data_IF_585302381856
#
_entry.id   IF_585302381856
#
_cell.length_a   1.000
_cell.length_b   1.000
_cell.length_c   1.000
_cell.angle_alpha   90.00
_cell.angle_beta   90.00
_cell.angle_gamma   90.00
#
_symmetry.space_group_name_H-M   'P 1'
#
loop_
_entity.id
_entity.type
_entity.pdbx_description
1 polymer ?
#
# COMPACT_ATOMS: atom_id res chain seq x y z
N UNK A 1 3.68 -3.80 -18.79
CA UNK A 1 3.36 -2.60 -17.84
C UNK A 1 1.94 -2.44 -17.48
N UNK A 2 1.74 -1.69 -16.09
CA UNK A 2 0.45 -1.46 -15.46
C UNK A 2 -0.34 -0.31 -16.56
N UNK A 3 -1.44 -0.60 -16.72
CA UNK A 3 -2.27 0.56 -17.08
C UNK A 3 -2.75 1.12 -16.09
N UNK A 4 -3.04 1.45 -14.84
CA UNK A 4 -3.51 2.16 -13.89
C UNK A 4 -2.15 2.08 -12.53
N UNK A 5 -2.26 3.45 -11.99
CA UNK A 5 -1.00 3.45 -10.70
C UNK A 5 -1.90 4.47 -9.99
N UNK A 6 -2.45 3.93 -9.24
CA UNK A 6 -2.70 4.00 -7.60
C UNK A 6 -1.61 4.47 -6.81
N UNK A 7 -1.77 5.84 -6.67
CA UNK A 7 -1.28 6.45 -5.25
C UNK A 7 -2.08 6.64 -3.95
N UNK A 8 -1.22 6.10 -3.14
CA UNK A 8 -1.99 5.77 -1.70
C UNK A 8 -1.04 7.03 -0.78
N UNK A 9 -1.64 8.13 -0.17
CA UNK A 9 -0.89 8.34 0.47
C UNK A 9 -1.05 8.19 2.06
N UNK A 10 0.37 7.39 2.71
CA UNK A 10 0.56 7.03 4.40
C UNK A 10 0.78 8.24 5.09
N UNK A 11 0.21 8.99 5.69
CA UNK A 11 0.46 9.73 6.98
C UNK A 11 -1.02 9.74 8.20
N UNK A 12 -0.74 9.10 9.36
CA UNK A 12 -1.55 8.90 10.40
C UNK A 12 -2.90 8.05 10.04
N UNK A 13 -2.45 7.07 8.88
CA UNK A 13 -3.30 5.96 8.27
C UNK A 13 -3.40 4.69 9.28
N UNK A 14 -3.20 4.78 10.41
CA UNK A 14 -2.88 3.30 11.62
C UNK A 14 -4.13 3.09 11.62
N UNK A 15 -5.32 3.56 11.44
CA UNK A 15 -6.58 3.00 11.68
C UNK A 15 -7.58 2.59 10.63
N UNK A 16 -7.03 2.99 9.60
CA UNK A 16 -7.34 2.17 8.68
C UNK A 16 -7.27 1.62 7.45
N UNK A 17 -5.60 1.78 7.34
CA UNK A 17 -4.50 1.37 6.42
C UNK A 17 -5.31 -0.09 5.84
N UNK A 18 -5.33 -1.16 7.13
CA UNK A 18 -5.37 -2.45 7.04
C UNK A 18 -6.38 -2.42 5.59
N UNK A 19 -8.18 -1.91 6.45
CA UNK A 19 -9.30 -1.78 5.53
C UNK A 19 -8.93 -1.51 4.09
N UNK A 20 -8.00 -0.54 3.64
CA UNK A 20 -8.09 0.44 2.57
C UNK A 20 -7.05 -0.51 1.26
N UNK A 21 -5.99 -0.89 2.32
CA UNK A 21 -5.29 -1.86 1.42
C UNK A 21 -6.28 -3.69 1.04
N UNK A 22 -7.06 -3.94 2.11
CA UNK A 22 -7.10 -5.08 1.93
C UNK A 22 -8.39 -4.78 0.69
N UNK A 23 -8.85 -3.64 0.66
CA UNK A 23 -9.92 -3.10 0.02
C UNK A 23 -9.27 -3.15 -1.84
N UNK A 24 -8.22 -2.91 -1.81
CA UNK A 24 -7.40 -2.49 -2.99
C UNK A 24 -6.78 -3.87 -3.77
N UNK A 25 -6.76 -4.60 -2.87
CA UNK A 25 -5.88 -5.81 -3.06
C UNK A 25 -6.81 -6.73 -3.47
N UNK A 26 -8.00 -6.79 -3.03
CA UNK A 26 -9.20 -7.93 -3.16
C UNK A 26 -9.91 -7.47 -4.82
N UNK A 27 -9.14 -6.17 -6.06
CA UNK A 27 -9.76 -6.32 -7.01
C UNK A 27 -9.12 -7.29 -7.78
N UNK A 28 -10.32 -7.12 -8.73
CA UNK A 28 -9.90 -8.38 -10.20
C UNK A 28 -8.61 -7.85 -10.46
N UNK A 29 -8.41 -6.34 -11.12
CA UNK A 29 -7.91 -5.85 -11.84
C UNK A 29 -6.10 -6.20 -11.87
N UNK A 30 -5.82 -6.99 -13.10
CA UNK A 30 -4.22 -7.69 -12.63
C UNK A 30 -2.94 -6.06 -13.12
N UNK A 31 -3.93 -5.82 -13.66
CA UNK A 31 -2.61 -4.17 -14.73
C UNK A 31 -2.89 -3.23 -13.59
N UNK A 32 -2.46 -3.26 -12.43
CA UNK A 32 -2.28 -1.95 -11.45
C UNK A 32 -1.30 -1.99 -10.80
N UNK A 33 -0.26 -0.99 -10.74
CA UNK A 33 1.02 -1.13 -9.38
C UNK A 33 -0.06 0.39 -8.42
N UNK A 34 0.78 -0.32 -7.48
CA UNK A 34 -0.02 0.75 -5.83
C UNK A 34 1.81 1.08 -5.80
N UNK A 35 1.16 2.57 -5.28
CA UNK A 35 2.51 3.18 -4.67
C UNK A 35 1.59 3.82 -3.60
N UNK A 36 2.38 3.38 -2.57
CA UNK A 36 2.26 3.97 -1.28
C UNK A 36 3.29 4.83 -0.64
N UNK A 37 2.90 6.09 -0.35
CA UNK A 37 3.76 6.97 -0.29
C UNK A 37 3.95 7.42 1.35
N UNK A 38 4.97 6.93 1.96
CA UNK A 38 4.69 7.92 3.48
C UNK A 38 5.87 8.59 3.94
N UNK A 39 5.11 9.66 3.73
CA UNK A 39 5.76 11.00 4.46
C UNK A 39 5.59 11.06 5.53
N UNK A 40 7.08 10.21 6.13
CA UNK A 40 7.92 10.03 7.40
C UNK A 40 6.30 10.23 8.38
N UNK A 41 5.59 9.30 8.58
CA UNK A 41 4.40 8.96 9.43
C UNK A 41 4.57 8.41 10.54
N UNK A 42 4.20 8.94 11.93
CA UNK A 42 4.45 8.73 12.98
C UNK A 42 4.04 7.07 13.82
N UNK A 43 3.35 6.48 12.73
CA UNK A 43 2.29 5.50 13.55
C UNK A 43 2.91 4.24 12.65
N UNK A 44 2.23 3.25 12.80
CA UNK A 44 2.72 1.98 12.58
C UNK A 44 2.56 1.82 11.39
N UNK A 45 1.65 2.73 10.18
CA UNK A 45 1.05 2.25 8.83
C UNK A 45 1.69 1.37 8.23
N UNK A 46 3.10 1.09 7.75
CA UNK A 46 4.13 0.78 7.07
C UNK A 46 3.76 -0.49 7.45
N UNK A 47 3.96 -0.83 9.08
CA UNK A 47 4.45 -2.08 9.25
C UNK A 47 2.61 -3.13 9.43
N UNK A 48 1.66 -2.29 8.90
CA UNK A 48 0.43 -2.75 8.93
C UNK A 48 0.32 -3.42 7.48
N UNK A 49 1.02 -2.59 6.67
CA UNK A 49 0.89 -2.51 4.84
C UNK A 49 1.83 -3.99 5.09
N UNK A 50 2.79 -3.67 5.64
CA UNK A 50 3.83 -5.25 5.02
C UNK A 50 2.93 -6.30 5.87
N UNK A 51 2.05 -6.72 6.77
CA UNK A 51 1.17 -7.77 7.46
C UNK A 51 0.19 -7.85 6.39
N UNK A 52 -0.43 -6.97 5.95
CA UNK A 52 -1.50 -7.39 5.08
C UNK A 52 -0.67 -7.82 3.63
N UNK A 53 0.24 -7.59 3.14
CA UNK A 53 1.04 -7.98 1.91
C UNK A 53 1.19 -9.51 2.06
N UNK A 54 1.61 -10.18 3.56
CA UNK A 54 1.98 -11.60 3.42
C UNK A 54 0.85 -12.57 3.08
N UNK A 55 -0.33 -11.11 3.41
CA UNK A 55 -1.80 -12.14 2.99
C UNK A 55 -1.77 -12.39 1.81
N UNK A 56 -1.40 -11.24 0.83
CA UNK A 56 -1.63 -11.05 -0.64
C UNK A 56 -0.27 -10.99 -1.31
N UNK A 57 0.22 -12.18 -1.33
CA UNK A 57 1.70 -12.43 -2.05
C UNK A 57 1.61 -12.54 -3.63
N UNK A 58 0.80 -12.19 -4.11
CA UNK A 58 0.36 -11.87 -5.49
C UNK A 58 0.32 -10.81 -5.83
N UNK A 59 0.16 -9.72 -4.75
CA UNK A 59 0.55 -8.21 -5.05
C UNK A 59 1.80 -7.65 -4.82
N UNK A 60 2.21 -8.63 -4.38
CA UNK A 60 3.80 -8.50 -3.82
C UNK A 60 4.54 -7.21 -4.83
N UNK A 61 4.55 -7.74 -6.29
CA UNK A 61 5.74 -7.15 -7.49
C UNK A 61 4.36 -6.36 -8.06
N UNK A 62 3.57 -5.91 -7.37
CA UNK A 62 2.41 -4.71 -7.77
C UNK A 62 2.70 -3.48 -6.93
N UNK A 63 3.13 -3.41 -5.75
CA UNK A 63 3.48 -2.61 -4.43
C UNK A 63 4.89 -2.25 -4.65
N UNK A 64 5.02 -0.91 -4.66
CA UNK A 64 6.37 0.04 -4.70
C UNK A 64 5.94 0.51 -3.43
N UNK A 65 6.87 1.28 -2.33
CA UNK A 65 6.86 2.13 -1.20
C UNK A 65 7.63 3.07 -1.19
N UNK A 66 7.13 4.21 -1.26
CA UNK A 66 8.41 5.47 -1.09
C UNK A 66 8.11 6.03 -0.20
N UNK A 67 9.82 6.02 1.04
CA UNK A 67 9.40 6.52 2.24
C UNK A 67 10.38 8.14 2.24
N UNK A 68 9.57 8.89 2.34
CA UNK A 68 10.36 10.09 2.43
C UNK A 68 10.54 10.47 4.18
N UNK A 69 11.76 10.74 4.41
CA UNK A 69 12.21 10.76 5.67
C UNK A 69 12.97 12.71 5.45
N UNK A 70 12.88 12.72 6.81
CA UNK A 70 13.05 14.93 6.85
C UNK A 70 13.70 14.87 7.72
#
# INVERSE_FOLDING_TARGET
MPKISIIVPVYGAEKYIERCVRSLFEQTLDDIEYIFIDDCSPDHSIEILNRVLVEYPYRREQVKIHMYSM
#
